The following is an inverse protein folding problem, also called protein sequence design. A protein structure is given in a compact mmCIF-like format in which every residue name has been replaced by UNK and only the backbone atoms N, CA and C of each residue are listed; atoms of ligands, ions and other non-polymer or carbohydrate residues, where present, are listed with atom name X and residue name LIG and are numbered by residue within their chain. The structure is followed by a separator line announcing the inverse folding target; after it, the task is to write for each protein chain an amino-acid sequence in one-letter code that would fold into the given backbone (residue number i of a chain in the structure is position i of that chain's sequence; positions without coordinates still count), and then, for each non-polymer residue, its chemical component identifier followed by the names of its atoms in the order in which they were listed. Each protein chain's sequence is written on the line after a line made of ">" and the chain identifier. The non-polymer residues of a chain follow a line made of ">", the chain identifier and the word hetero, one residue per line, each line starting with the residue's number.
data_IF_125245665905
#
_entry.id   IF_125245665905
#
_cell.length_a   1.000
_cell.length_b   1.000
_cell.length_c   1.000
_cell.angle_alpha   90.00
_cell.angle_beta   90.00
_cell.angle_gamma   90.00
#
_symmetry.space_group_name_H-M   'P 1'
#
loop_
_entity.id
_entity.type
_entity.pdbx_description
1 polymer ?
#
# COMPACT_ATOMS: atom_id res chain seq x y z
N UNK A 1 -30.85 14.10 46.24
CA UNK A 1 -30.99 13.34 44.97
C UNK A 1 -31.39 13.76 43.62
N UNK A 2 -30.87 14.45 43.38
CA UNK A 2 -29.77 14.27 42.26
C UNK A 2 -30.17 14.12 40.88
N UNK A 3 -30.74 15.14 40.43
CA UNK A 3 -30.46 15.11 38.92
C UNK A 3 -30.12 16.60 38.20
N UNK A 4 -28.57 16.52 37.58
CA UNK A 4 -28.14 17.58 36.97
C UNK A 4 -27.51 17.19 35.42
N UNK A 5 -28.18 17.81 34.75
CA UNK A 5 -28.62 17.94 33.52
C UNK A 5 -26.97 18.74 33.11
N UNK A 6 -25.92 17.94 32.81
CA UNK A 6 -24.27 19.02 31.70
C UNK A 6 -23.90 18.24 30.98
N UNK A 7 -24.88 19.24 29.71
CA UNK A 7 -24.12 18.93 28.35
C UNK A 7 -23.25 19.85 27.79
N UNK A 8 -21.64 19.26 28.11
CA UNK A 8 -20.87 19.64 27.36
C UNK A 8 -20.13 18.99 26.59
N UNK A 9 -20.51 19.07 25.89
CA UNK A 9 -19.99 18.53 24.47
C UNK A 9 -19.29 19.73 23.07
N UNK A 10 -18.56 20.32 23.60
CA UNK A 10 -17.49 21.36 22.87
C UNK A 10 -16.71 21.06 22.84
N UNK A 11 -16.24 20.06 22.27
CA UNK A 11 -14.30 19.30 21.69
C UNK A 11 -14.03 18.65 20.39
N UNK A 12 -14.10 19.05 19.12
CA UNK A 12 -14.15 18.72 18.05
C UNK A 12 -13.11 19.39 17.22
N UNK A 13 -12.18 19.92 17.18
CA UNK A 13 -11.28 20.40 16.03
C UNK A 13 -9.98 19.71 16.14
N UNK A 14 -9.34 18.87 17.36
CA UNK A 14 -7.63 18.46 17.16
C UNK A 14 -7.77 16.97 16.90
N UNK A 15 -8.78 16.13 17.08
CA UNK A 15 -8.36 14.68 16.89
C UNK A 15 -8.71 14.38 15.50
N UNK A 16 -8.92 15.29 14.57
CA UNK A 16 -8.61 15.04 13.36
C UNK A 16 -7.19 15.03 12.36
N UNK A 17 -6.33 16.51 12.81
CA UNK A 17 -5.43 16.39 12.17
C UNK A 17 -4.01 15.62 12.45
N UNK A 18 -3.89 14.88 13.50
CA UNK A 18 -2.96 13.64 13.71
C UNK A 18 -3.41 12.39 13.17
N UNK A 19 -4.37 12.03 12.88
CA UNK A 19 -5.25 11.33 11.86
C UNK A 19 -4.91 11.39 10.63
N UNK A 20 -4.95 12.53 10.32
CA UNK A 20 -4.91 12.59 8.75
C UNK A 20 -3.35 12.38 8.18
N UNK A 21 -2.23 13.33 9.42
CA UNK A 21 -0.68 12.99 8.43
C UNK A 21 -0.32 11.65 8.27
N UNK A 22 -1.40 10.63 9.64
CA UNK A 22 -0.50 8.83 9.51
C UNK A 22 -1.16 8.34 8.48
N UNK A 23 -1.91 8.83 7.56
CA UNK A 23 -2.15 8.96 5.90
C UNK A 23 -1.35 8.85 4.94
N UNK A 24 -0.35 10.05 5.26
CA UNK A 24 0.49 10.66 4.20
C UNK A 24 1.49 10.04 4.39
N UNK A 25 2.32 9.90 2.91
CA UNK A 25 3.39 9.48 2.99
C UNK A 25 4.50 10.21 3.59
N UNK A 26 5.93 10.02 3.53
CA UNK A 26 6.48 11.06 4.20
C UNK A 26 6.72 12.45 3.46
N UNK A 27 7.05 13.26 3.61
CA UNK A 27 7.15 14.69 2.48
C UNK A 27 8.27 14.99 1.42
N UNK A 28 9.49 13.82 2.48
CA UNK A 28 10.79 13.84 1.70
C UNK A 28 10.73 12.62 0.90
N UNK A 29 10.11 11.59 0.82
CA UNK A 29 10.04 10.57 0.13
C UNK A 29 9.08 11.20 -1.23
N UNK A 30 8.21 11.91 -1.23
CA UNK A 30 7.87 12.51 -2.28
C UNK A 30 8.28 13.52 -2.88
N UNK A 31 8.67 14.79 -2.00
CA UNK A 31 9.80 15.21 -2.87
C UNK A 31 11.34 14.70 -3.12
N UNK A 32 11.80 13.33 -2.92
CA UNK A 32 12.77 12.91 -3.42
C UNK A 32 12.37 12.70 -4.89
N UNK A 33 11.13 11.64 -5.27
CA UNK A 33 10.75 10.99 -6.05
C UNK A 33 10.48 12.02 -7.50
N UNK A 34 9.33 13.48 -6.89
CA UNK A 34 9.10 14.64 -7.96
C UNK A 34 10.69 14.84 -7.95
N UNK A 35 11.84 15.26 -7.41
CA UNK A 35 12.95 15.12 -8.17
C UNK A 35 13.48 14.57 -9.03
N UNK A 36 13.46 13.48 -8.95
CA UNK A 36 13.87 12.46 -10.37
C UNK A 36 13.64 12.82 -11.61
N UNK A 37 12.63 13.69 -12.01
CA UNK A 37 11.81 13.87 -12.92
C UNK A 37 12.58 15.22 -13.44
N UNK A 38 13.43 15.78 -12.49
CA UNK A 38 13.45 17.81 -12.80
C UNK A 38 14.96 17.35 -13.12
N UNK A 39 15.32 18.58 -13.80
CA UNK A 39 16.72 19.10 -13.60
C UNK A 39 16.96 19.41 -12.30
N UNK A 40 18.54 19.07 -12.05
CA UNK A 40 19.23 19.14 -10.54
C UNK A 40 18.63 20.27 -9.72
N UNK A 41 19.12 21.31 -10.58
CA UNK A 41 19.10 22.61 -10.11
C UNK A 41 17.64 23.18 -9.62
N UNK A 42 16.25 22.25 -10.39
CA UNK A 42 15.40 23.05 -9.90
C UNK A 42 14.76 23.12 -8.73
N UNK A 43 13.96 23.96 -8.45
CA UNK A 43 13.32 23.83 -7.09
C UNK A 43 11.75 23.38 -7.01
N UNK A 44 11.06 23.11 -5.96
CA UNK A 44 9.94 22.49 -5.77
C UNK A 44 9.48 23.48 -4.63
N UNK A 45 8.10 24.13 -4.41
CA UNK A 45 7.82 24.68 -3.81
C UNK A 45 7.50 23.99 -2.48
N UNK A 46 7.18 24.60 -1.67
CA UNK A 46 6.32 23.61 -0.13
C UNK A 46 4.90 23.05 -0.36
N UNK A 47 4.32 24.26 -1.22
CA UNK A 47 3.17 23.75 -1.85
C UNK A 47 2.57 22.89 -2.70
N UNK A 48 3.69 22.73 -3.78
CA UNK A 48 3.51 21.47 -4.79
C UNK A 48 3.82 20.02 -4.05
N UNK A 49 4.98 19.98 -2.89
CA UNK A 49 5.38 18.90 -1.97
C UNK A 49 4.22 18.19 -1.64
N UNK A 50 3.32 19.17 -0.74
CA UNK A 50 1.82 19.64 0.07
C UNK A 50 0.67 18.77 -0.85
N UNK A 51 1.05 19.59 -1.97
CA UNK A 51 -0.42 19.18 -2.37
C UNK A 51 0.01 17.75 -3.17
N UNK A 52 1.61 17.38 -3.75
CA UNK A 52 1.71 16.06 -4.46
C UNK A 52 1.63 15.21 -3.41
N UNK A 53 1.96 15.29 -1.90
CA UNK A 53 1.89 14.36 -0.98
C UNK A 53 0.23 13.96 -0.83
N UNK A 54 -0.67 14.85 -0.95
CA UNK A 54 -2.19 14.68 -0.84
C UNK A 54 -2.67 13.40 -2.01
N UNK A 55 -2.40 14.10 -3.64
CA UNK A 55 -2.71 13.43 -4.50
C UNK A 55 -2.13 11.70 -4.33
N UNK A 56 -0.82 11.98 -4.41
CA UNK A 56 -0.32 10.35 -3.88
C UNK A 56 -1.24 9.52 -2.56
N UNK A 57 -1.30 9.69 -1.76
CA UNK A 57 -2.20 9.24 -0.68
C UNK A 57 -3.91 9.08 -1.49
N UNK A 58 -4.26 9.99 -1.78
CA UNK A 58 -5.41 9.70 -2.71
C UNK A 58 -5.46 8.67 -3.52
N UNK A 59 -4.92 8.24 -4.61
CA UNK A 59 -4.17 7.79 -5.80
C UNK A 59 -4.16 6.22 -4.98
N UNK A 60 -3.21 6.07 -3.69
CA UNK A 60 -3.55 4.80 -3.37
C UNK A 60 -4.89 4.42 -2.73
N UNK A 61 -5.43 5.13 -2.26
CA UNK A 61 -6.97 4.96 -2.02
C UNK A 61 -7.87 4.53 -3.07
N UNK A 62 -7.90 5.55 -4.10
CA UNK A 62 -8.50 5.09 -5.44
C UNK A 62 -7.90 3.75 -6.03
N UNK A 63 -6.98 3.69 -6.39
CA UNK A 63 -6.87 2.63 -7.08
C UNK A 63 -7.04 1.16 -6.00
N UNK A 64 -6.51 1.31 -4.61
CA UNK A 64 -6.86 -0.14 -3.92
C UNK A 64 -8.55 -0.42 -3.59
N UNK A 65 -9.83 1.01 -3.87
CA UNK A 65 -10.75 0.94 -4.13
C UNK A 65 -11.28 0.49 -4.89
N UNK A 66 -10.90 0.57 -5.99
CA UNK A 66 -11.64 -0.17 -7.52
C UNK A 66 -11.17 -1.51 -7.06
N UNK A 67 -9.36 -2.06 -7.45
CA UNK A 67 -9.36 -2.97 -6.55
C UNK A 67 -10.39 -3.62 -6.04
N UNK A 68 -10.41 -3.27 -4.86
CA UNK A 68 -11.21 -3.94 -3.64
C UNK A 68 -13.12 -4.30 -3.63
N UNK A 69 -13.52 -3.97 -4.76
CA UNK A 69 -14.57 -3.52 -5.07
C UNK A 69 -15.05 -4.76 -6.42
N UNK A 70 -13.80 -4.90 -6.91
CA UNK A 70 -13.44 -6.57 -7.84
C UNK A 70 -13.73 -7.48 -7.27
N UNK A 71 -12.69 -7.42 -5.84
CA UNK A 71 -12.66 -8.62 -4.93
C UNK A 71 -13.43 -8.67 -4.52
N UNK A 72 -14.30 -7.94 -3.96
CA UNK A 72 -15.49 -8.39 -3.46
C UNK A 72 -17.12 -8.86 -4.12
N UNK A 73 -16.69 -8.42 -5.43
CA UNK A 73 -17.86 -8.44 -6.50
C UNK A 73 -17.57 -10.01 -6.56
N UNK A 74 -16.34 -10.61 -6.96
CA UNK A 74 -15.68 -12.12 -6.81
C UNK A 74 -16.08 -12.85 -5.18
N UNK A 75 -16.70 -11.99 -4.46
CA UNK A 75 -16.73 -12.77 -2.93
C UNK A 75 -15.33 -12.96 -2.47
N UNK A 76 -14.27 -12.32 -3.01
CA UNK A 76 -12.87 -12.50 -1.86
C UNK A 76 -13.07 -11.55 -1.24
N UNK A 77 -11.96 -12.22 -0.36
CA UNK A 77 -11.70 -11.41 1.19
C UNK A 77 -10.64 -10.61 1.16
N UNK A 78 -9.55 -11.24 0.30
CA UNK A 78 -8.29 -10.55 -0.02
C UNK A 78 -8.06 -10.16 -0.94
N UNK A 79 -7.50 -8.77 -1.55
CA UNK A 79 -6.97 -8.08 -2.79
C UNK A 79 -5.78 -8.83 -2.66
N UNK A 80 -5.61 -9.47 -4.17
CA UNK A 80 -4.57 -9.65 -4.61
C UNK A 80 -3.88 -8.76 -5.88
N UNK A 81 -2.69 -9.16 -6.10
CA UNK A 81 -1.47 -8.49 -7.54
C UNK A 81 -2.64 -8.17 -8.63
N UNK A 82 -3.25 -9.79 -8.98
CA UNK A 82 -4.36 -9.62 -9.95
C UNK A 82 -5.40 -8.49 -9.87
N UNK A 83 -5.64 -8.11 -9.37
CA UNK A 83 -6.86 -7.01 -9.11
C UNK A 83 -6.00 -5.77 -8.92
N UNK A 84 -5.25 -5.48 -8.41
CA UNK A 84 -4.26 -4.08 -8.86
C UNK A 84 -3.70 -3.97 -10.30
N UNK A 85 -3.63 -5.19 -11.08
CA UNK A 85 -3.43 -4.78 -12.44
C UNK A 85 -4.93 -4.70 -13.02
N UNK A 86 -6.02 -4.99 -12.79
CA UNK A 86 -7.16 -5.16 -13.40
C UNK A 86 -7.72 -3.38 -12.81
N UNK A 87 -7.41 -3.08 -11.69
CA UNK A 87 -7.76 -1.93 -11.35
C UNK A 87 -7.04 -0.37 -12.66
N UNK A 88 -5.92 -0.69 -12.29
CA UNK A 88 -4.61 0.03 -13.36
C UNK A 88 -5.70 -0.20 -14.58
N UNK A 89 -5.42 -1.07 -15.80
CA UNK A 89 -6.35 -0.87 -16.72
C UNK A 89 -8.09 0.14 -16.58
N UNK A 90 -8.94 -0.64 -16.02
CA UNK A 90 -9.70 -0.43 -16.14
C UNK A 90 -9.80 1.31 -15.38
N UNK A 91 -8.92 1.92 -14.78
CA UNK A 91 -9.05 3.48 -14.43
C UNK A 91 -8.16 4.20 -15.46
N UNK A 92 -7.76 3.43 -16.21
CA UNK A 92 -6.53 3.99 -17.53
C UNK A 92 -5.66 4.22 -17.43
N UNK A 93 -5.08 3.68 -16.69
CA UNK A 93 -3.41 3.82 -16.28
C UNK A 93 -2.77 1.92 -17.16
N UNK A 94 -2.65 2.35 -18.00
CA UNK A 94 -2.91 1.18 -18.84
C UNK A 94 -0.97 0.82 -18.99
N UNK A 95 -0.94 1.78 -18.90
CA UNK A 95 1.09 2.34 -19.03
C UNK A 95 1.80 1.98 -17.80
N UNK A 96 1.19 1.77 -16.86
CA UNK A 96 1.67 1.44 -15.95
C UNK A 96 1.64 -0.18 -15.39
N UNK A 97 0.55 -0.57 -16.02
CA UNK A 97 -0.18 -1.65 -15.83
C UNK A 97 1.06 -3.17 -15.99
N UNK A 98 1.63 -2.71 -17.54
CA UNK A 98 2.57 -3.74 -18.34
C UNK A 98 3.68 -3.61 -17.41
N UNK A 99 4.45 -2.74 -16.96
CA UNK A 99 5.39 -2.67 -16.35
C UNK A 99 5.11 -3.09 -14.75
N UNK A 100 4.20 -2.78 -13.67
CA UNK A 100 3.42 -3.80 -12.73
C UNK A 100 3.19 -5.14 -13.30
N UNK A 101 2.86 -5.77 -14.04
CA UNK A 101 2.71 -7.16 -14.28
C UNK A 101 4.09 -8.24 -14.39
N UNK A 102 4.70 -7.45 -15.23
CA UNK A 102 6.41 -7.75 -14.96
C UNK A 102 7.17 -8.17 -13.77
N UNK A 103 6.89 -6.83 -13.35
CA UNK A 103 7.66 -6.91 -11.68
C UNK A 103 6.36 -8.15 -10.87
N UNK A 104 5.37 -7.86 -10.95
CA UNK A 104 4.18 -9.14 -10.09
C UNK A 104 5.16 -10.71 -10.26
N UNK A 105 5.62 -10.54 -12.02
CA UNK A 105 5.81 -12.00 -12.16
C UNK A 105 7.25 -12.46 -11.34
N UNK A 106 8.23 -11.25 -11.78
CA UNK A 106 9.12 -11.28 -10.83
C UNK A 106 9.31 -11.35 -9.06
N UNK A 107 8.08 -10.66 -8.15
CA UNK A 107 7.73 -11.13 -7.27
C UNK A 107 7.24 -12.61 -6.79
N UNK A 108 6.80 -12.78 -7.58
CA UNK A 108 5.91 -14.43 -7.06
C UNK A 108 7.30 -15.69 -7.24
N UNK A 109 7.99 -15.11 -8.52
CA UNK A 109 9.41 -15.93 -8.43
C UNK A 109 9.92 -16.04 -7.57
N UNK A 110 10.47 -14.87 -6.86
CA UNK A 110 11.22 -14.93 -5.65
C UNK A 110 10.66 -15.42 -4.22
N UNK A 111 9.32 -15.32 -4.03
CA UNK A 111 8.38 -15.82 -3.02
C UNK A 111 8.09 -16.60 -2.76
N UNK A 112 8.25 -17.60 -4.45
CA UNK A 112 7.91 -18.92 -4.51
C UNK A 112 9.34 -19.32 -4.22
N UNK A 113 10.63 -19.05 -4.74
CA UNK A 113 12.07 -19.61 -3.90
C UNK A 113 12.47 -19.59 -2.60
N UNK A 114 11.53 -18.45 -1.91
CA UNK A 114 12.17 -18.55 -0.52
C UNK A 114 10.77 -19.69 0.03
N UNK A 115 9.88 -19.74 -0.47
CA UNK A 115 9.17 -20.92 0.32
C UNK A 115 9.77 -22.14 -0.11
N UNK A 116 10.27 -22.59 -1.29
CA UNK A 116 11.03 -23.59 -1.92
C UNK A 116 12.20 -24.10 -0.95
N UNK A 117 12.83 -23.23 -0.31
CA UNK A 117 14.21 -22.94 0.58
C UNK A 117 13.26 -23.72 1.92
N UNK A 118 12.09 -22.77 2.31
CA UNK A 118 11.78 -23.32 3.71
C UNK A 118 11.46 -25.14 3.70
N UNK A 119 10.71 -25.12 3.06
CA UNK A 119 10.49 -26.37 2.11
C UNK A 119 11.30 -27.51 2.32
N UNK A 120 12.80 -27.01 1.72
CA UNK A 120 13.75 -28.16 1.95
C UNK A 120 14.42 -28.07 2.83
N UNK A 121 14.77 -26.94 3.87
CA UNK A 121 15.27 -27.02 5.30
C UNK A 121 14.60 -27.86 6.22
N UNK A 122 12.86 -27.63 5.93
CA UNK A 122 11.89 -28.91 7.05
C UNK A 122 12.05 -30.40 6.75
N UNK A 123 12.56 -30.47 5.67
CA UNK A 123 12.48 -31.53 4.89
C UNK A 123 13.86 -32.56 5.52
N UNK A 124 15.08 -31.36 5.38
CA UNK A 124 16.84 -31.84 5.83
C UNK A 124 16.55 -32.31 7.10
N UNK A 125 16.02 -31.30 7.84
CA UNK A 125 15.91 -31.55 9.37
C UNK A 125 15.01 -32.89 9.55
N UNK A 126 13.54 -33.38 9.07
CA UNK A 126 13.08 -34.40 9.74
C UNK A 126 13.91 -35.71 8.80
N UNK A 127 14.18 -35.74 8.13
CA UNK A 127 15.42 -36.53 7.66
C UNK A 127 16.79 -37.03 8.12
N UNK A 128 16.99 -35.94 9.03
CA UNK A 128 18.42 -36.24 10.04
C UNK A 128 17.59 -36.83 11.46
N UNK A 129 16.15 -36.61 11.88
CA UNK A 129 15.62 -37.40 12.75
C UNK A 129 15.41 -38.57 12.38
N UNK A 130 15.09 -39.03 11.28
CA UNK A 130 13.81 -40.19 10.68
C UNK A 130 15.21 -41.35 10.43
N UNK A 131 16.53 -41.53 10.58
CA UNK A 131 17.40 -42.64 10.97
C UNK A 131 17.86 -42.52 12.15
N UNK A 132 16.97 -44.19 12.59
CA UNK A 132 17.17 -45.22 13.89
C UNK A 132 18.11 -45.83 13.60
N UNK A 133 19.14 -45.67 14.27
CA UNK A 133 20.83 -46.61 14.48
C UNK A 133 20.10 -48.63 14.16
#
# INVERSE_FOLDING_TARGET
>A
MAESDNESGGGNNELGGCREQDRLLPIANVSRIMKKVLPGNAKISKEAKETMQECVSEFISFVTGEASDKCQKEKRKTINGDDLLWAMTSLGFEDYAEPLKAYLHKYREIEGEKTAMIGRHQHATTAFYANPL
#
